data_IF_428625402729
#
_entry.id   IF_428625402729
#
_cell.length_a   1.000
_cell.length_b   1.000
_cell.length_c   1.000
_cell.angle_alpha   90.00
_cell.angle_beta   90.00
_cell.angle_gamma   90.00
#
_symmetry.space_group_name_H-M   'P 1'
#
loop_
_entity.id
_entity.type
_entity.pdbx_description
1 polymer ?
#
# COMPACT_ATOMS: atom_id res chain seq x y z
N UNK A 1 1.07 -8.93 -6.40
CA UNK A 1 1.30 -7.37 -7.04
C UNK A 1 -0.03 -6.16 -6.89
N UNK A 2 -0.93 -7.05 -7.96
CA UNK A 2 -2.18 -6.15 -7.50
C UNK A 2 -2.42 -5.17 -6.40
N UNK A 3 -2.80 -5.97 -5.32
CA UNK A 3 -3.50 -5.16 -3.85
C UNK A 3 -1.49 -4.30 -3.51
N UNK A 4 -0.30 -5.02 -3.70
CA UNK A 4 0.31 -4.24 -3.63
C UNK A 4 0.84 -3.02 -3.90
N UNK A 5 0.37 -2.47 -5.00
CA UNK A 5 0.42 -1.26 -6.29
C UNK A 5 -0.43 -0.63 -5.21
N UNK A 6 -2.07 -0.86 -4.91
CA UNK A 6 -2.85 -0.10 -4.42
C UNK A 6 -2.44 -0.01 -3.10
N UNK A 7 -1.53 -0.63 -1.90
CA UNK A 7 -1.36 -0.60 -1.19
C UNK A 7 -0.39 0.71 -0.91
N UNK A 8 0.24 0.84 -1.86
CA UNK A 8 1.23 2.15 -2.24
C UNK A 8 0.02 3.57 -2.12
N UNK A 9 -0.39 3.37 -2.84
CA UNK A 9 -1.24 4.67 -3.18
C UNK A 9 -2.47 4.89 -2.27
N UNK A 10 -3.00 3.83 -1.38
CA UNK A 10 -3.77 4.07 0.01
C UNK A 10 -2.82 4.77 1.35
N UNK A 11 -1.26 4.08 0.78
CA UNK A 11 -0.36 4.77 1.83
C UNK A 11 0.04 6.44 1.63
N UNK A 12 -0.18 6.75 0.42
CA UNK A 12 0.04 8.08 0.16
C UNK A 12 -1.34 9.14 0.84
N UNK A 13 -2.70 8.10 0.55
CA UNK A 13 -3.86 9.04 0.84
C UNK A 13 -4.10 9.19 2.56
N UNK A 14 -3.38 8.42 3.05
CA UNK A 14 -4.01 7.64 4.54
C UNK A 14 -3.58 9.15 5.19
N UNK A 15 -4.63 9.37 6.20
CA UNK A 15 -4.64 10.32 7.22
C UNK A 15 -4.61 9.78 8.81
N UNK A 16 -4.82 10.50 9.74
CA UNK A 16 -5.08 9.66 10.85
C UNK A 16 -6.52 10.11 11.04
N UNK A 17 -7.33 10.59 10.29
CA UNK A 17 -8.35 10.59 10.40
C UNK A 17 -9.34 10.06 9.40
N UNK A 18 -8.38 9.53 8.55
CA UNK A 18 -8.75 8.50 7.08
C UNK A 18 -7.85 7.32 7.08
N UNK A 19 -7.70 6.37 8.07
CA UNK A 19 -6.53 5.41 7.82
C UNK A 19 -6.82 4.22 6.90
N UNK A 20 -6.35 4.50 5.54
CA UNK A 20 -6.06 3.78 5.00
C UNK A 20 -4.95 2.25 4.04
N UNK A 21 -4.93 1.33 5.29
CA UNK A 21 -3.85 0.80 5.24
C UNK A 21 -4.42 -0.94 4.98
N UNK A 22 -5.77 -0.98 4.23
CA UNK A 22 -6.47 -2.65 3.89
C UNK A 22 -5.87 -3.29 3.19
N UNK A 23 -4.99 -3.30 2.22
CA UNK A 23 -4.16 -3.68 1.66
C UNK A 23 -2.97 -4.33 1.99
N UNK A 24 -2.32 -4.04 3.16
CA UNK A 24 -0.97 -4.09 3.81
C UNK A 24 -1.12 -5.38 4.37
N UNK A 25 0.17 -5.72 4.46
CA UNK A 25 0.24 -7.49 5.27
C UNK A 25 0.31 -6.85 6.58
N UNK A 26 -0.94 -7.53 7.61
CA UNK A 26 -0.83 -7.57 8.84
C UNK A 26 0.23 -8.48 9.44
N UNK A 27 0.66 -7.89 11.13
CA UNK A 27 1.58 -8.03 12.18
C UNK A 27 2.64 -7.70 12.28
N UNK A 28 3.07 -8.22 13.28
CA UNK A 28 4.52 -7.40 13.53
C UNK A 28 5.47 -6.85 12.96
N UNK A 29 5.85 -7.75 11.56
CA UNK A 29 6.47 -7.65 10.41
C UNK A 29 6.32 -7.57 9.21
N UNK A 30 4.66 -6.84 9.33
CA UNK A 30 4.42 -5.95 8.37
C UNK A 30 5.35 -4.46 7.89
N UNK A 31 5.35 -4.67 6.76
CA UNK A 31 6.52 -3.44 6.41
C UNK A 31 5.71 -1.76 6.42
N UNK A 32 4.18 -2.14 7.02
CA UNK A 32 3.40 -0.82 6.69
C UNK A 32 3.62 -0.68 8.34
N UNK A 33 4.30 0.52 8.41
CA UNK A 33 4.08 0.85 9.95
C UNK A 33 2.67 1.35 10.53
N UNK A 34 2.10 1.35 10.35
CA UNK A 34 -0.05 1.48 10.65
C UNK A 34 0.01 0.13 11.68
N UNK A 35 0.33 -1.12 10.57
CA UNK A 35 -0.31 -2.52 10.89
C UNK A 35 0.65 -2.63 11.87
N UNK A 36 2.47 -2.48 11.85
CA UNK A 36 3.02 -3.13 13.11
C UNK A 36 2.64 -2.25 14.28
N UNK A 37 2.02 -0.86 14.26
CA UNK A 37 1.61 -0.46 15.40
C UNK A 37 0.53 -1.23 16.11
N UNK A 38 -0.05 -1.25 15.17
CA UNK A 38 -2.06 -2.21 15.68
C UNK A 38 -1.80 -3.11 15.78
N UNK A 39 -0.57 -4.31 15.51
CA UNK A 39 -0.36 -5.71 16.03
C UNK A 39 0.40 -5.68 17.30
N UNK A 40 0.86 -4.07 17.77
CA UNK A 40 1.99 -3.99 19.25
C UNK A 40 1.13 -3.15 19.58
N UNK A 41 -0.21 -3.12 20.11
CA UNK A 41 -0.92 -2.14 21.16
C UNK A 41 -0.43 -0.73 20.61
N UNK A 42 0.70 -0.15 19.65
CA UNK A 42 1.34 0.89 20.00
C UNK A 42 0.69 2.16 18.87
N UNK A 43 0.22 3.04 19.27
CA UNK A 43 0.01 4.72 18.80
C UNK A 43 0.88 4.52 16.77
N UNK A 44 0.32 5.23 16.28
CA UNK A 44 1.08 5.87 14.94
C UNK A 44 0.61 6.59 14.36
N UNK A 45 1.27 7.98 14.13
CA UNK A 45 1.36 8.85 13.24
C UNK A 45 1.13 9.29 12.22
N UNK A 46 0.58 9.87 11.24
CA UNK A 46 0.60 9.77 9.50
C UNK A 46 1.54 10.75 9.25
N UNK A 47 2.34 11.10 8.69
CA UNK A 47 3.52 11.85 8.48
C UNK A 47 3.52 12.61 6.90
N UNK A 48 3.39 11.87 5.66
CA UNK A 48 3.37 11.73 4.50
C UNK A 48 2.19 11.68 3.97
N UNK A 49 0.90 12.44 4.03
CA UNK A 49 -0.64 12.09 3.59
C UNK A 49 0.30 13.31 2.24
N UNK A 50 -0.29 12.77 0.81
CA UNK A 50 -0.31 13.70 -0.13
C UNK A 50 -1.55 14.59 -0.10
N UNK A 51 -1.49 15.67 -0.50
CA UNK A 51 -3.19 16.54 -1.08
C UNK A 51 -3.81 15.21 -1.99
N UNK A 52 -5.07 15.56 -1.11
CA UNK A 52 -5.90 14.62 -2.34
C UNK A 52 -5.76 15.16 -3.72
N UNK A 53 -6.04 15.85 -4.54
CA UNK A 53 -5.75 16.12 -5.61
C UNK A 53 -4.42 16.06 -6.58
N UNK A 54 -3.23 15.41 -5.80
CA UNK A 54 -2.16 14.97 -6.41
C UNK A 54 -2.47 13.48 -6.48
N UNK A 55 -2.87 13.39 -5.11
CA UNK A 55 -2.64 11.49 -4.87
C UNK A 55 -4.16 11.02 -6.13
N UNK A 56 -5.16 12.00 -6.59
CA UNK A 56 -6.18 11.47 -7.55
C UNK A 56 -5.86 11.70 -8.59
N UNK A 57 -4.57 12.64 -8.84
CA UNK A 57 -4.07 12.40 -10.30
C UNK A 57 -3.32 11.59 -10.55
N UNK A 58 -2.51 10.66 -9.40
CA UNK A 58 -1.72 9.13 -9.77
C UNK A 58 -2.82 8.36 -10.02
N UNK A 59 -4.02 7.95 -9.53
CA UNK A 59 -4.72 7.23 -9.38
C UNK A 59 -4.96 6.43 -11.27
N UNK A 60 -4.93 7.26 -12.29
CA UNK A 60 -5.02 6.62 -13.53
C UNK A 60 -3.38 5.60 -14.02
N UNK A 61 -2.40 6.41 -13.19
CA UNK A 61 -1.35 5.57 -13.69
C UNK A 61 -0.75 3.90 -12.52
N UNK A 62 -1.37 4.11 -10.81
CA UNK A 62 -1.88 3.05 -10.56
C UNK A 62 -2.60 2.83 -11.07
N UNK A 63 -4.22 2.30 -11.54
CA UNK A 63 -4.90 1.76 -12.25
C UNK A 63 -3.39 0.83 -13.35
N UNK A 64 -3.55 1.49 -14.32
CA UNK A 64 -2.45 0.78 -14.89
C UNK A 64 -1.29 0.10 -14.66
N UNK A 65 -0.63 0.84 -14.08
CA UNK A 65 0.60 -0.37 -12.93
C UNK A 65 -0.58 -1.65 -12.55
N UNK A 66 -1.66 -1.55 -11.77
CA UNK A 66 -2.59 -2.67 -11.04
C UNK A 66 -2.76 -3.73 -12.69
N UNK A 67 -2.49 -3.23 -14.23
CA UNK A 67 -3.32 -4.05 -14.80
C UNK A 67 -2.81 -5.56 -15.22
N UNK A 68 -3.68 -6.80 -15.14
CA UNK A 68 -3.15 -7.77 -15.31
C UNK A 68 -2.01 -8.36 -16.33
N UNK A 69 -1.81 -7.72 -17.24
CA UNK A 69 -1.02 -7.88 -18.43
C UNK A 69 0.35 -7.14 -17.99
N UNK A 70 0.12 -6.35 -17.61
CA UNK A 70 1.44 -5.55 -17.06
C UNK A 70 1.60 -6.53 -16.00
N UNK A 71 1.38 -7.35 -15.10
CA UNK A 71 1.88 -8.22 -13.98
C UNK A 71 2.13 -9.58 -14.24
N UNK A 72 1.58 -10.08 -15.29
CA UNK A 72 2.17 -11.34 -16.00
C UNK A 72 3.06 -11.82 -15.99
N UNK A 73 4.17 -10.95 -16.58
CA UNK A 73 5.56 -10.61 -16.61
C UNK A 73 6.35 -10.61 -15.56
N UNK A 74 6.13 -10.27 -13.78
CA UNK A 74 6.73 -10.27 -13.26
C UNK A 74 6.51 -11.29 -11.98
N UNK A 75 5.83 -12.69 -12.06
CA UNK A 75 5.43 -13.73 -11.79
C UNK A 75 6.30 -14.71 -11.53
N UNK A 76 7.93 -14.58 -12.11
CA UNK A 76 8.83 -15.68 -12.24
C UNK A 76 10.03 -15.62 -11.50
N UNK A 77 9.94 -15.60 -10.08
CA UNK A 77 11.15 -16.08 -9.51
C UNK A 77 10.20 -16.50 -8.13
N UNK A 78 9.32 -17.46 -8.16
CA UNK A 78 9.12 -18.81 -7.42
C UNK A 78 10.64 -19.28 -6.62
N UNK A 79 11.06 -18.98 -5.83
CA UNK A 79 12.20 -19.64 -4.95
C UNK A 79 12.26 -21.10 -5.23
N UNK A 80 13.13 -21.09 -6.48
CA UNK A 80 13.94 -22.84 -6.63
C UNK A 80 13.80 -23.07 -5.47
N UNK A 81 13.25 -23.70 -5.02
CA UNK A 81 14.02 -24.50 -3.27
C UNK A 81 13.82 -26.28 -4.24
#
# INVERSE_FOLDING_TARGET
>A
MRQAIWAIFLHKLSTDEYPQHGFCPIGKDSWCGFKKAEASGKSYKHKNSLPVAVVEAMRPIFRDLSHPDLLKNVCMEKHKT
#
